data_IF_897968978559
#
_entry.id   IF_897968978559
#
_cell.length_a   1.000
_cell.length_b   1.000
_cell.length_c   1.000
_cell.angle_alpha   90.00
_cell.angle_beta   90.00
_cell.angle_gamma   90.00
#
_symmetry.space_group_name_H-M   'P 1'
#
loop_
_entity.id
_entity.type
_entity.pdbx_description
1 polymer ?
#
# COMPACT_ATOMS: atom_id res chain seq x y z
N UNK A 1 16.07 1.77 -0.26
CA UNK A 1 15.40 0.48 -0.32
C UNK A 1 15.08 -0.53 -1.47
N UNK A 2 15.70 -1.85 -1.70
CA UNK A 2 15.34 -2.56 -2.60
C UNK A 2 13.89 -2.82 -2.54
N UNK A 3 13.12 -2.63 -2.02
CA UNK A 3 11.80 -3.39 -1.89
C UNK A 3 11.05 -2.61 -0.39
N UNK A 4 9.58 -2.88 -0.36
CA UNK A 4 8.74 -2.77 0.70
C UNK A 4 7.44 -4.16 0.51
N UNK A 5 7.13 -4.02 2.10
CA UNK A 5 6.45 -4.75 2.28
C UNK A 5 5.78 -3.83 3.93
N UNK A 6 3.97 -4.12 3.97
CA UNK A 6 3.62 -3.67 4.83
C UNK A 6 2.35 -4.37 4.86
N UNK A 7 2.17 -4.57 6.53
CA UNK A 7 1.51 -5.64 7.16
C UNK A 7 -0.11 -5.24 7.16
N UNK A 8 -1.23 -5.39 6.27
CA UNK A 8 -2.14 -4.58 6.21
C UNK A 8 -3.44 -6.18 6.80
N UNK A 9 -4.79 -5.65 6.98
CA UNK A 9 -5.88 -6.27 7.46
C UNK A 9 -5.99 -7.20 6.06
N UNK A 10 -6.75 -8.60 6.05
CA UNK A 10 -7.82 -8.87 5.28
C UNK A 10 -8.75 -8.42 4.98
N UNK A 11 -9.54 -7.56 5.74
CA UNK A 11 -10.43 -6.30 5.63
C UNK A 11 -10.26 -5.14 4.58
N UNK A 12 -9.32 -4.40 4.93
CA UNK A 12 -8.68 -3.47 3.83
C UNK A 12 -7.92 -4.19 2.49
N UNK A 13 -7.37 -5.01 2.40
CA UNK A 13 -7.03 -5.91 1.31
C UNK A 13 -8.47 -6.10 0.60
N UNK A 14 -9.81 -7.04 1.06
CA UNK A 14 -10.48 -7.63 0.48
C UNK A 14 -11.32 -6.42 0.05
N UNK A 15 -11.57 -5.19 0.29
CA UNK A 15 -12.40 -3.95 0.09
C UNK A 15 -11.78 -3.51 -1.44
N UNK A 16 -10.43 -3.18 -0.85
CA UNK A 16 -9.24 -2.74 -2.19
C UNK A 16 -9.56 -3.70 -3.59
N UNK A 17 -9.89 -5.23 -3.49
CA UNK A 17 -10.09 -6.43 -4.11
C UNK A 17 -11.10 -6.29 -4.49
N UNK A 18 -12.51 -5.87 -4.15
CA UNK A 18 -13.90 -5.89 -5.09
C UNK A 18 -13.85 -4.01 -5.49
N UNK A 19 -13.35 -3.36 -4.97
CA UNK A 19 -13.21 -2.42 -5.52
C UNK A 19 -12.56 -2.60 -7.44
N UNK A 20 -11.36 -3.21 -7.26
CA UNK A 20 -10.90 -3.04 -8.45
C UNK A 20 -11.18 -4.25 -9.37
N UNK A 21 -11.95 -5.27 -9.19
CA UNK A 21 -13.36 -5.91 -9.78
C UNK A 21 -13.84 -5.16 -10.35
N UNK A 22 -14.49 -4.20 -9.97
CA UNK A 22 -15.73 -3.49 -10.56
C UNK A 22 -14.63 -2.69 -11.31
N UNK A 23 -13.89 -1.87 -11.55
CA UNK A 23 -12.78 -0.87 -12.43
C UNK A 23 -12.89 -1.99 -13.17
N UNK A 24 -11.82 -2.67 -13.08
CA UNK A 24 -11.93 -4.10 -14.12
C UNK A 24 -12.71 -4.65 -15.22
N UNK A 25 -13.43 -4.91 -15.05
CA UNK A 25 -15.25 -5.07 -15.19
C UNK A 25 -15.54 -3.71 -16.13
N UNK A 26 -15.70 -2.37 -16.00
CA UNK A 26 -15.89 -1.55 -16.42
C UNK A 26 -14.89 -0.85 -17.45
N UNK A 27 -13.32 -1.32 -17.44
CA UNK A 27 -12.74 -1.28 -18.40
C UNK A 27 -12.88 -1.86 -19.56
N UNK A 28 -13.11 -3.11 -19.61
CA UNK A 28 -13.45 -4.18 -20.32
C UNK A 28 -14.76 -3.79 -21.37
N UNK A 29 -15.87 -2.94 -20.80
CA UNK A 29 -17.12 -2.29 -21.53
C UNK A 29 -16.48 -1.44 -21.71
N UNK A 30 -15.65 -0.36 -21.77
CA UNK A 30 -15.47 0.47 -22.13
C UNK A 30 -14.51 0.15 -23.76
N UNK A 31 -13.94 -0.91 -23.77
CA UNK A 31 -13.24 -1.16 -24.79
C UNK A 31 -11.99 -1.80 -24.41
N UNK A 32 -11.25 -1.55 -23.77
CA UNK A 32 -9.60 -1.53 -23.20
C UNK A 32 -9.17 -3.14 -23.78
N UNK A 33 -7.66 -3.09 -24.02
CA UNK A 33 -7.52 -3.82 -25.01
C UNK A 33 -7.38 -4.92 -24.09
N UNK A 34 -6.81 -6.07 -24.99
CA UNK A 34 -6.69 -7.35 -24.16
C UNK A 34 -7.77 -7.84 -23.16
N UNK A 35 -8.95 -7.74 -23.31
CA UNK A 35 -10.38 -8.04 -22.37
C UNK A 35 -10.25 -9.30 -21.96
N UNK A 36 -9.64 -10.51 -22.50
CA UNK A 36 -9.25 -11.45 -22.33
C UNK A 36 -8.35 -12.00 -20.66
N UNK A 37 -7.62 -10.86 -21.17
CA UNK A 37 -6.52 -10.89 -19.36
C UNK A 37 -6.97 -10.00 -18.55
N UNK A 38 -7.71 -9.37 -19.05
CA UNK A 38 -8.50 -8.41 -17.98
C UNK A 38 -9.74 -9.31 -17.09
N UNK A 39 -10.66 -10.14 -17.58
CA UNK A 39 -11.23 -10.93 -17.31
C UNK A 39 -10.32 -12.12 -16.48
N UNK A 40 -9.07 -13.14 -16.95
CA UNK A 40 -8.63 -13.48 -16.24
C UNK A 40 -8.17 -13.10 -14.67
N UNK A 41 -7.69 -11.43 -14.80
CA UNK A 41 -7.48 -11.32 -13.78
C UNK A 41 -9.17 -11.17 -12.36
N UNK A 42 -10.02 -10.52 -13.09
CA UNK A 42 -10.85 -9.94 -12.41
C UNK A 42 -11.74 -11.90 -11.27
N UNK A 43 -11.62 -12.40 -12.72
CA UNK A 43 -11.67 -13.97 -12.00
C UNK A 43 -10.32 -14.32 -10.82
N UNK A 44 -9.58 -13.94 -11.05
CA UNK A 44 -8.69 -14.57 -10.11
C UNK A 44 -8.64 -13.37 -8.66
N UNK A 45 -9.39 -12.12 -8.58
CA UNK A 45 -9.56 -11.64 -7.55
C UNK A 45 -10.86 -12.25 -7.18
N UNK A 46 -11.72 -12.47 -7.55
CA UNK A 46 -12.95 -13.16 -6.92
C UNK A 46 -12.79 -14.91 -6.10
N UNK A 47 -11.66 -15.21 -7.22
CA UNK A 47 -11.59 -16.74 -6.29
C UNK A 47 -10.67 -16.66 -4.94
N UNK A 48 -9.47 -15.45 -5.14
CA UNK A 48 -9.23 -15.03 -3.88
C UNK A 48 -10.17 -14.49 -2.83
N UNK A 49 -11.38 -14.30 -3.13
CA UNK A 49 -12.01 -13.10 -2.22
C UNK A 49 -13.08 -14.86 -1.82
N UNK A 50 -13.07 -15.79 -2.18
CA UNK A 50 -13.64 -16.79 -1.62
C UNK A 50 -13.21 -17.16 -0.08
N UNK A 51 -11.92 -17.50 0.05
CA UNK A 51 -11.02 -17.97 0.93
C UNK A 51 -9.97 -16.45 0.96
N UNK A 52 -10.03 -15.94 1.30
CA UNK A 52 -9.19 -14.88 1.70
C UNK A 52 -7.89 -14.90 2.70
N UNK A 53 -6.42 -14.97 2.27
CA UNK A 53 -5.78 -15.26 3.07
C UNK A 53 -4.37 -14.54 3.00
N UNK A 54 -3.86 -14.34 4.03
CA UNK A 54 -2.86 -13.01 3.34
C UNK A 54 -1.48 -14.07 4.47
N UNK A 55 -0.21 -13.59 4.04
CA UNK A 55 1.26 -14.30 4.58
C UNK A 55 1.49 -13.22 5.93
N UNK A 56 2.53 -13.78 6.82
CA UNK A 56 2.26 -13.08 7.62
C UNK A 56 3.96 -13.03 8.11
N UNK A 57 4.39 -12.16 8.91
CA UNK A 57 5.92 -12.65 9.02
C UNK A 57 5.94 -13.70 10.21
N UNK A 58 6.76 -14.36 10.46
CA UNK A 58 6.85 -15.38 11.37
C UNK A 58 7.21 -14.33 12.80
N UNK A 59 7.06 -15.44 14.22
CA UNK A 59 7.06 -14.02 15.33
C UNK A 59 8.50 -14.29 16.07
N UNK A 60 9.37 -14.91 15.12
CA UNK A 60 10.81 -15.07 15.26
C UNK A 60 11.62 -14.58 14.11
N UNK A 61 11.22 -13.64 13.08
CA UNK A 61 11.82 -12.84 12.21
C UNK A 61 12.85 -12.25 12.58
N UNK A 62 13.80 -12.68 11.56
CA UNK A 62 15.24 -11.91 11.68
C UNK A 62 15.52 -10.85 10.91
N UNK A 63 15.37 -8.54 11.67
CA UNK A 63 15.93 -7.91 10.72
C UNK A 63 17.40 -7.57 10.94
N UNK A 64 17.45 -6.95 10.04
CA UNK A 64 19.09 -6.33 10.52
C UNK A 64 18.96 -5.11 11.49
N UNK A 65 17.97 -4.39 11.38
CA UNK A 65 17.79 -3.40 11.89
C UNK A 65 16.03 -2.99 12.33
N UNK A 66 15.69 -2.67 13.52
CA UNK A 66 14.30 -2.33 13.80
C UNK A 66 14.53 -0.80 14.37
N UNK A 67 13.39 -0.10 14.00
CA UNK A 67 13.01 1.39 14.33
C UNK A 67 11.44 1.11 14.71
N UNK A 68 11.70 1.32 15.94
CA UNK A 68 9.76 2.02 16.52
C UNK A 68 9.53 3.36 16.50
N UNK A 69 9.09 3.85 16.06
CA UNK A 69 7.97 5.18 15.66
C UNK A 69 6.93 5.61 16.50
N UNK A 70 7.11 5.66 17.74
CA UNK A 70 6.02 6.34 18.67
C UNK A 70 5.23 7.70 17.92
N UNK A 71 3.77 7.31 17.42
CA UNK A 71 2.67 8.14 16.84
C UNK A 71 2.68 9.70 17.76
N UNK A 72 2.79 9.37 19.35
CA UNK A 72 2.61 10.45 19.98
C UNK A 72 3.99 11.52 19.95
N UNK A 73 4.84 10.90 19.11
CA UNK A 73 5.81 12.69 19.46
C UNK A 73 5.74 13.10 18.10
N UNK A 74 5.01 12.63 17.12
CA UNK A 74 4.63 13.26 15.46
C UNK A 74 3.45 14.54 16.44
N UNK A 75 4.01 15.83 16.66
CA UNK A 75 3.52 16.90 16.99
C UNK A 75 2.63 17.70 15.67
N UNK A 76 3.41 17.81 14.89
CA UNK A 76 3.22 18.81 13.47
C UNK A 76 3.27 17.97 12.15
N UNK A 77 3.05 18.46 10.86
CA UNK A 77 3.60 18.20 9.58
C UNK A 77 5.48 17.72 9.42
N UNK A 78 5.39 16.71 9.01
CA UNK A 78 7.23 16.75 8.36
C UNK A 78 7.13 16.46 6.58
N UNK A 79 8.09 17.80 6.66
CA UNK A 79 8.19 18.05 5.16
C UNK A 79 9.47 17.45 4.69
N UNK A 80 9.46 17.03 3.80
CA UNK A 80 10.88 16.98 2.88
C UNK A 80 11.42 18.38 2.44
N UNK A 81 12.49 18.42 2.18
CA UNK A 81 13.26 20.19 2.07
C UNK A 81 13.46 20.05 0.54
N UNK A 82 13.45 21.33 -0.07
CA UNK A 82 13.72 21.78 -1.68
C UNK A 82 15.01 21.03 -1.60
N UNK A 83 14.89 19.98 -2.81
CA UNK A 83 15.58 19.17 -3.21
C UNK A 83 16.33 18.13 -2.71
N UNK A 84 16.00 17.70 -1.77
CA UNK A 84 16.66 16.39 -1.30
C UNK A 84 15.61 15.82 -0.65
N UNK A 85 15.26 14.85 -0.81
CA UNK A 85 14.07 13.71 -0.30
C UNK A 85 14.53 13.20 0.87
N UNK A 86 15.81 13.01 1.39
CA UNK A 86 16.20 12.87 2.85
C UNK A 86 15.97 13.64 3.73
N UNK A 87 16.33 14.84 3.51
CA UNK A 87 16.41 15.73 3.63
C UNK A 87 14.97 16.41 4.59
N UNK A 88 14.68 16.25 6.28
CA UNK A 88 13.37 16.18 6.47
C UNK A 88 13.27 17.25 7.77
N UNK A 89 12.45 18.22 8.14
CA UNK A 89 12.28 18.84 8.55
C UNK A 89 11.04 19.22 9.06
N UNK A 90 10.40 19.54 10.29
CA UNK A 90 8.87 20.13 10.89
C UNK A 90 8.63 21.17 9.73
N UNK A 91 7.16 21.36 9.99
CA UNK A 91 6.80 22.65 9.48
C UNK A 91 7.23 24.01 10.31
N UNK A 92 7.67 23.73 11.47
CA UNK A 92 8.13 25.13 12.34
C UNK A 92 9.97 25.38 12.10
N UNK A 93 10.42 24.60 11.66
CA UNK A 93 12.03 24.49 11.38
C UNK A 93 11.55 25.49 9.98
N UNK A 94 10.97 24.84 9.02
CA UNK A 94 10.89 25.51 8.02
C UNK A 94 10.20 26.74 7.69
N UNK A 95 9.57 27.14 8.59
CA UNK A 95 9.12 29.07 8.83
C UNK A 95 10.49 29.81 9.85
N UNK A 96 11.20 28.98 10.47
CA UNK A 96 12.55 29.84 10.98
C UNK A 96 13.57 29.95 10.04
N UNK A 97 13.63 29.29 8.83
CA UNK A 97 14.67 29.71 7.58
C UNK A 97 14.15 30.36 6.92
#
# INVERSE_FOLDING_TARGET
AAACSVDLSIESVSEYIKSNISLIEAMIEVGYENKATLARRAEKMREWLKNPTLLRADKDAKYAYIIDINLNNIKEPILACPNDPDDVATLSEILAD
#
